data_IF_748832651177
#
_entry.id   IF_748832651177
#
_cell.length_a   1.000
_cell.length_b   1.000
_cell.length_c   1.000
_cell.angle_alpha   90.00
_cell.angle_beta   90.00
_cell.angle_gamma   90.00
#
_symmetry.space_group_name_H-M   'P 1'
#
loop_
_entity.id
_entity.type
_entity.pdbx_description
1 polymer ?
#
# COMPACT_ATOMS: atom_id res chain seq x y z
N UNK A 1 -14.00 2.93 3.89
CA UNK A 1 -13.58 4.01 3.39
C UNK A 1 -11.56 4.11 3.40
N UNK A 2 -11.10 4.59 1.97
CA UNK A 2 -9.36 4.58 2.28
C UNK A 2 -9.20 5.69 2.78
N UNK A 3 -7.86 5.70 3.99
CA UNK A 3 -7.76 6.79 4.67
C UNK A 3 -6.08 7.32 3.98
N UNK A 4 -5.45 8.58 4.29
CA UNK A 4 -6.11 9.27 3.55
C UNK A 4 -7.01 9.51 2.71
N UNK A 5 -7.99 10.24 2.39
CA UNK A 5 -9.11 10.33 1.30
C UNK A 5 -8.46 10.88 0.29
N UNK A 6 -7.54 12.01 0.65
CA UNK A 6 -6.61 12.86 -0.50
C UNK A 6 -5.18 12.20 -0.44
N UNK A 7 -4.17 11.67 -1.28
CA UNK A 7 -3.07 11.64 -1.18
C UNK A 7 -2.06 11.76 -2.18
N UNK A 8 -1.10 12.18 -1.67
CA UNK A 8 -0.11 12.67 -3.25
C UNK A 8 0.82 11.60 -3.28
N UNK A 9 0.33 10.78 -5.16
CA UNK A 9 1.42 9.82 -5.24
C UNK A 9 2.78 10.33 -5.47
N UNK A 10 3.75 8.94 -5.37
CA UNK A 10 5.14 9.20 -5.48
C UNK A 10 5.16 8.09 -7.35
N UNK A 11 5.55 9.29 -7.91
CA UNK A 11 5.82 8.72 -9.18
C UNK A 11 4.16 7.90 -10.11
N UNK A 12 3.49 8.43 -9.80
CA UNK A 12 1.95 8.25 -10.22
C UNK A 12 1.35 7.07 -9.02
N UNK A 13 1.99 6.82 -8.24
CA UNK A 13 1.93 5.26 -6.98
C UNK A 13 1.43 5.52 -5.64
N UNK A 14 0.87 4.83 -5.60
CA UNK A 14 0.08 5.34 -4.09
C UNK A 14 0.58 3.42 -3.07
N UNK A 15 1.24 3.30 -1.97
CA UNK A 15 1.22 1.98 -1.15
C UNK A 15 0.12 2.13 -0.17
N UNK A 16 -0.36 0.80 -0.45
CA UNK A 16 -1.55 0.71 0.27
C UNK A 16 -1.08 -0.36 1.67
N UNK A 17 -1.38 0.17 2.84
CA UNK A 17 -0.95 -0.67 3.91
C UNK A 17 -2.52 -1.15 4.90
N UNK A 18 -3.00 -2.39 5.64
CA UNK A 18 -3.85 -2.43 5.96
C UNK A 18 -4.06 -1.71 7.45
N UNK A 19 -3.01 -1.34 8.02
CA UNK A 19 -3.78 -0.43 9.22
C UNK A 19 -3.09 0.95 9.44
N UNK A 20 -4.01 2.12 10.38
CA UNK A 20 -3.16 2.94 10.18
C UNK A 20 -1.47 3.14 11.11
N UNK A 21 -1.36 2.17 11.85
CA UNK A 21 -0.07 2.70 12.36
C UNK A 21 1.13 2.01 11.48
N UNK A 22 0.52 0.80 10.00
CA UNK A 22 1.65 1.00 9.21
C UNK A 22 1.53 2.12 8.59
N UNK A 23 0.53 2.57 8.03
CA UNK A 23 0.39 4.18 7.71
C UNK A 23 1.49 5.25 7.94
N UNK A 24 1.23 5.26 9.43
CA UNK A 24 1.95 6.53 10.31
C UNK A 24 3.27 6.72 9.95
N UNK A 25 3.54 5.34 10.37
CA UNK A 25 5.10 4.89 10.47
C UNK A 25 5.87 5.08 9.06
N UNK A 26 5.18 4.65 7.80
CA UNK A 26 5.72 5.01 6.78
C UNK A 26 5.82 6.19 6.22
N UNK A 27 4.51 6.93 6.92
CA UNK A 27 4.96 8.18 6.84
C UNK A 27 5.55 9.29 7.20
N UNK A 28 6.19 8.94 8.90
CA UNK A 28 6.91 9.48 9.28
C UNK A 28 8.31 9.46 8.82
N UNK A 29 8.51 8.16 8.11
CA UNK A 29 9.83 7.88 8.00
C UNK A 29 9.91 8.28 6.44
N UNK A 30 9.27 9.05 5.84
CA UNK A 30 9.26 9.39 4.32
C UNK A 30 8.54 8.97 3.17
N UNK A 31 8.23 7.96 3.70
CA UNK A 31 6.96 7.16 2.63
C UNK A 31 5.62 7.71 2.89
N UNK A 32 5.13 9.41 1.98
CA UNK A 32 4.54 10.26 2.20
C UNK A 32 2.93 9.43 1.40
N UNK A 33 2.75 8.72 0.57
CA UNK A 33 2.18 8.46 -0.25
C UNK A 33 1.61 6.87 0.16
N UNK A 34 1.43 7.03 1.35
CA UNK A 34 1.14 5.54 2.27
C UNK A 34 -0.45 5.76 2.15
N UNK A 35 -1.15 4.71 1.90
CA UNK A 35 -2.93 5.33 2.78
C UNK A 35 -3.06 3.33 3.10
N UNK A 36 -3.79 3.66 3.97
CA UNK A 36 -4.80 2.30 5.13
C UNK A 36 -6.30 2.01 4.82
N UNK A 37 -6.04 0.69 4.14
CA UNK A 37 -7.50 0.14 4.04
C UNK A 37 -8.61 0.02 5.33
N UNK A 38 -8.25 -0.23 6.39
CA UNK A 38 -8.47 -0.69 7.80
C UNK A 38 -9.06 -2.13 7.65
N UNK A 39 -8.53 -2.81 6.88
CA UNK A 39 -8.33 -4.63 6.71
C UNK A 39 -9.13 -4.71 5.65
N UNK A 40 -8.86 -5.61 5.24
CA UNK A 40 -8.67 -6.20 3.52
C UNK A 40 -10.26 -6.40 3.21
N UNK A 41 -11.21 -6.68 3.84
CA UNK A 41 -12.40 -6.94 3.38
C UNK A 41 -13.42 -5.41 3.54
N UNK A 42 -12.07 -4.18 3.25
CA UNK A 42 -12.86 -3.17 3.02
C UNK A 42 -12.46 -2.28 1.47
N UNK A 43 -11.73 -3.37 0.82
CA UNK A 43 -10.95 -3.11 -0.51
C UNK A 43 -11.90 -3.69 -1.10
N UNK A 44 -12.23 -2.69 -2.30
CA UNK A 44 -13.22 -2.98 -3.33
C UNK A 44 -13.13 -2.44 -4.56
N UNK A 45 -13.66 -2.86 -6.16
CA UNK A 45 -13.32 -2.05 -7.35
C UNK A 45 -13.85 -0.67 -7.02
N UNK A 46 -14.87 -0.47 -6.54
CA UNK A 46 -15.29 0.91 -6.42
C UNK A 46 -14.17 1.75 -5.73
N UNK A 47 -13.54 1.60 -4.32
CA UNK A 47 -12.67 1.95 -4.22
C UNK A 47 -11.65 2.39 -4.84
N UNK A 48 -11.08 1.17 -5.06
CA UNK A 48 -9.79 1.34 -6.01
C UNK A 48 -9.78 2.09 -7.43
N UNK A 49 -11.29 2.08 -8.22
CA UNK A 49 -11.38 3.20 -9.01
C UNK A 49 -11.38 4.63 -8.66
N UNK A 50 -11.61 4.68 -7.66
CA UNK A 50 -11.61 6.57 -7.26
C UNK A 50 -10.52 6.39 -7.28
N UNK A 51 -9.11 5.77 -7.01
CA UNK A 51 -7.65 6.37 -6.82
C UNK A 51 -7.28 6.42 -8.28
N UNK A 52 -7.87 5.87 -9.24
CA UNK A 52 -7.42 5.94 -11.12
C UNK A 52 -8.04 7.01 -11.08
N UNK A 53 -9.40 7.35 -11.08
CA UNK A 53 -9.47 8.67 -11.05
C UNK A 53 -9.08 9.80 -9.97
N UNK A 54 -8.03 9.80 -9.43
CA UNK A 54 -6.94 10.60 -8.49
C UNK A 54 -6.01 10.88 -9.44
N UNK A 55 -5.48 10.36 -10.65
CA UNK A 55 -4.51 10.16 -11.72
C UNK A 55 -3.49 9.24 -11.42
N UNK A 56 -3.74 8.47 -9.87
CA UNK A 56 -2.94 7.36 -9.46
C UNK A 56 -3.01 6.26 -10.52
N UNK A 57 -2.00 5.78 -11.25
CA UNK A 57 -1.33 4.77 -12.23
C UNK A 57 -1.00 3.49 -11.48
N UNK A 58 -0.53 3.15 -10.18
CA UNK A 58 -0.13 2.29 -9.64
C UNK A 58 -0.19 2.14 -7.88
N UNK A 59 -0.38 1.03 -7.61
CA UNK A 59 -0.45 0.38 -6.04
C UNK A 59 0.22 -0.04 -5.79
N UNK A 60 0.98 0.12 -5.01
CA UNK A 60 2.39 -0.98 -3.93
C UNK A 60 1.34 -1.33 -2.72
N UNK A 61 1.15 -2.79 -3.05
CA UNK A 61 0.56 -3.64 -1.65
C UNK A 61 1.72 -3.76 -0.75
N UNK A 62 1.64 -3.60 0.29
CA UNK A 62 2.27 -3.75 1.35
C UNK A 62 1.65 -4.31 2.94
N UNK A 63 1.40 -5.47 2.65
CA UNK A 63 0.63 -6.15 3.81
C UNK A 63 1.64 -6.87 5.02
N UNK A 64 0.80 -6.93 5.99
CA UNK A 64 1.52 -7.91 6.60
C UNK A 64 2.33 -9.34 5.70
N UNK A 65 3.53 -9.64 6.04
CA UNK A 65 4.16 -10.77 6.10
C UNK A 65 3.91 -12.32 6.64
N UNK A 66 2.57 -12.21 7.01
CA UNK A 66 2.61 -13.65 7.32
C UNK A 66 1.34 -14.02 6.41
N UNK A 67 0.71 -15.41 6.43
CA UNK A 67 -0.13 -16.14 5.19
C UNK A 67 -1.39 -15.54 4.78
N UNK A 68 -2.04 -15.00 5.66
CA UNK A 68 -3.46 -14.44 5.94
C UNK A 68 -3.31 -12.65 5.14
N UNK A 69 -1.79 -11.88 5.48
CA UNK A 69 -1.59 -11.01 4.60
C UNK A 69 -0.84 -11.20 3.26
N UNK A 70 -0.65 -12.54 2.78
CA UNK A 70 -0.14 -12.13 1.55
C UNK A 70 -1.14 -12.77 0.65
N UNK A 71 -2.54 -13.83 1.23
CA UNK A 71 -3.90 -14.06 0.55
C UNK A 71 -4.35 -12.61 0.51
N UNK A 72 -4.33 -11.71 1.15
CA UNK A 72 -4.96 -10.54 1.14
C UNK A 72 -4.36 -9.68 0.00
N UNK A 73 -3.16 -9.57 0.26
CA UNK A 73 -2.60 -8.73 -0.70
C UNK A 73 -2.92 -9.21 -2.30
N UNK A 74 -2.82 -10.63 -2.40
CA UNK A 74 -3.15 -11.13 -3.76
C UNK A 74 -4.57 -10.88 -4.37
N UNK A 75 -5.82 -11.17 -3.50
CA UNK A 75 -6.82 -10.14 -3.69
C UNK A 75 -7.15 -9.32 -4.18
N UNK A 76 -5.76 -8.12 -2.79
CA UNK A 76 -6.40 -6.98 -3.67
C UNK A 76 -5.71 -6.39 -5.08
N UNK A 77 -4.94 -7.14 -5.18
CA UNK A 77 -3.83 -7.01 -6.43
C UNK A 77 -4.74 -7.49 -7.34
N UNK A 78 -5.78 -8.64 -7.40
CA UNK A 78 -6.82 -9.10 -8.65
C UNK A 78 -7.65 -7.81 -8.56
N UNK A 79 -8.18 -7.54 -7.61
CA UNK A 79 -9.38 -6.16 -7.75
C UNK A 79 -8.92 -5.29 -8.93
N UNK A 80 -7.43 -5.02 -8.17
CA UNK A 80 -6.68 -3.61 -8.60
C UNK A 80 -6.57 -3.91 -10.55
N UNK A 81 -6.24 -4.60 -10.21
CA UNK A 81 -5.46 -5.03 -12.23
C UNK A 81 -6.83 -4.91 -12.45
N UNK A 82 -8.03 -5.19 -12.08
CA UNK A 82 -9.65 -5.58 -13.24
C UNK A 82 -9.93 -4.23 -13.68
N UNK A 83 -9.49 -3.23 -12.25
CA UNK A 83 -10.04 -1.72 -12.57
C UNK A 83 -8.74 -0.91 -13.41
N UNK A 84 -7.40 -1.44 -13.67
CA UNK A 84 -6.90 -0.97 -14.74
C UNK A 84 -5.70 -0.02 -14.30
N UNK A 85 -5.42 -0.18 -12.86
CA UNK A 85 -4.46 -0.29 -11.73
C UNK A 85 -3.22 -1.45 -11.80
N UNK A 86 -1.30 -0.36 -12.27
CA UNK A 86 -0.89 -1.20 -12.30
C UNK A 86 -0.19 -1.64 -10.63
N UNK A 87 -0.12 -2.75 -10.28
CA UNK A 87 0.22 -3.45 -9.33
C UNK A 87 1.63 -3.58 -8.93
N UNK A 88 2.26 -3.91 -7.50
CA UNK A 88 3.60 -3.99 -7.12
C UNK A 88 3.00 -5.32 -5.95
N UNK A 89 3.11 -6.70 -5.55
CA UNK A 89 3.17 -7.24 -4.09
C UNK A 89 4.38 -6.75 -3.57
N UNK A 90 4.72 -6.46 -2.79
CA UNK A 90 5.98 -5.78 -1.94
C UNK A 90 5.66 -6.92 -0.23
N UNK A 91 6.75 -8.14 -0.49
CA UNK A 91 6.87 -9.05 0.73
C UNK A 91 7.93 -8.45 1.32
N UNK A 92 7.71 -8.01 2.69
CA UNK A 92 8.80 -7.39 3.19
C UNK A 92 9.50 -8.58 4.03
N UNK A 93 8.71 -9.93 4.01
CA UNK A 93 9.46 -11.17 5.11
C UNK A 93 8.72 -11.57 5.56
N UNK A 94 8.56 -12.87 6.07
CA UNK A 94 7.81 -13.55 7.31
C UNK A 94 7.93 -13.19 8.54
N UNK A 95 6.04 -12.83 8.95
CA UNK A 95 5.71 -12.07 10.29
C UNK A 95 6.59 -10.83 10.13
N UNK A 96 6.82 -9.78 9.20
CA UNK A 96 7.23 -8.31 9.44
C UNK A 96 6.30 -7.42 9.17
N UNK A 97 5.92 -5.85 9.64
CA UNK A 97 4.54 -5.48 9.08
C UNK A 97 5.34 -4.14 8.55
N UNK A 98 4.63 -3.27 7.90
CA UNK A 98 4.97 -1.81 7.43
C UNK A 98 5.72 -1.50 9.35
N UNK A 99 4.62 -1.21 10.02
CA UNK A 99 4.11 -0.70 11.21
C UNK A 99 5.71 -0.83 12.07
N UNK A 100 5.98 -2.15 11.90
CA UNK A 100 7.59 -1.65 12.56
C UNK A 100 9.06 -1.80 12.16
N UNK A 101 8.91 -1.14 11.00
CA UNK A 101 9.84 -1.13 10.24
C UNK A 101 10.92 0.26 10.66
N UNK A 102 12.10 0.00 10.36
CA UNK A 102 12.84 1.08 11.42
C UNK A 102 13.19 1.95 10.26
N UNK A 103 13.79 3.64 10.60
CA UNK A 103 14.30 4.44 9.86
C UNK A 103 14.77 4.22 8.39
N UNK A 104 15.86 3.46 8.56
CA UNK A 104 16.81 3.13 7.60
C UNK A 104 16.21 2.20 6.44
N UNK A 105 15.54 0.91 7.08
CA UNK A 105 14.37 0.08 6.05
C UNK A 105 13.93 0.97 5.58
N UNK A 106 12.88 2.00 6.10
CA UNK A 106 11.73 2.51 4.99
C UNK A 106 12.81 3.16 4.32
N UNK A 107 14.05 3.74 4.27
CA UNK A 107 14.60 4.41 3.31
C UNK A 107 15.01 3.49 2.29
N UNK A 108 15.56 2.44 2.94
CA UNK A 108 16.10 1.48 1.80
C UNK A 108 14.58 1.18 0.86
N UNK A 109 13.74 1.26 1.88
CA UNK A 109 12.39 0.56 0.86
C UNK A 109 11.98 1.77 -0.28
N UNK A 110 11.92 3.32 0.17
CA UNK A 110 11.72 3.74 -1.08
C UNK A 110 12.27 4.16 -1.73
N UNK A 111 13.83 3.75 -1.70
CA UNK A 111 14.66 3.93 -2.86
C UNK A 111 14.71 2.79 -3.93
N UNK A 112 14.33 1.67 -3.42
CA UNK A 112 13.77 0.14 -3.86
C UNK A 112 12.75 0.73 -4.72
N UNK A 113 11.47 1.23 -4.56
CA UNK A 113 10.23 1.17 -5.14
C UNK A 113 10.45 2.54 -5.65
N UNK A 114 11.20 3.33 -6.00
CA UNK A 114 10.82 5.04 -7.03
C UNK A 114 11.65 5.71 -6.89
N UNK A 115 12.90 5.27 -6.64
CA UNK A 115 14.63 5.55 -6.82
C UNK A 115 14.86 4.36 -7.93
#
# INVERSE_FOLDING_TARGET
PLYPASVKPIKGRVILVEGIFDMVNLFDKGLSNAICCFGTNNVNEDKLSILKMQDIMGVDIIFDGDDAGQKAAENVRFLAERVGLITRNVNLGQNIDPGSLAEQQVKNLKEKLYD
#
